data_IF_495275933554
#
_entry.id   IF_495275933554
#
_cell.length_a   1.000
_cell.length_b   1.000
_cell.length_c   1.000
_cell.angle_alpha   90.00
_cell.angle_beta   90.00
_cell.angle_gamma   90.00
#
_symmetry.space_group_name_H-M   'P 1'
#
loop_
_entity.id
_entity.type
_entity.pdbx_description
1 polymer ?
#
# COMPACT_ATOMS: atom_id res chain seq x y z
N UNK A 1 -26.36 76.06 13.63
CA UNK A 1 -26.26 75.95 11.82
C UNK A 1 -26.76 74.62 11.56
N UNK A 2 -28.02 74.61 10.77
CA UNK A 2 -28.42 73.35 9.87
C UNK A 2 -28.07 71.98 9.93
N UNK A 3 -28.95 71.04 10.34
CA UNK A 3 -30.29 70.91 9.66
C UNK A 3 -30.13 69.40 8.64
N UNK A 4 -30.84 68.12 8.52
CA UNK A 4 -31.96 68.14 8.82
C UNK A 4 -32.56 66.83 9.27
N UNK A 5 -34.29 66.71 9.25
CA UNK A 5 -35.22 65.67 9.73
C UNK A 5 -35.45 65.03 8.59
N UNK A 6 -36.26 63.62 8.69
CA UNK A 6 -37.50 63.18 8.13
C UNK A 6 -36.86 62.62 6.92
N UNK A 7 -37.89 61.22 6.51
CA UNK A 7 -39.02 60.44 7.46
C UNK A 7 -39.30 59.51 6.32
N UNK A 8 -39.50 58.65 7.08
CA UNK A 8 -40.62 57.62 6.65
C UNK A 8 -41.66 57.08 5.63
N UNK A 9 -41.36 55.59 5.00
CA UNK A 9 -42.33 55.40 4.37
C UNK A 9 -42.31 53.11 4.56
N UNK A 10 -42.70 52.59 5.24
CA UNK A 10 -43.79 51.40 4.54
C UNK A 10 -43.70 51.07 3.30
N UNK A 11 -43.78 49.57 2.88
CA UNK A 11 -44.57 48.49 4.05
C UNK A 11 -44.46 46.99 3.05
N UNK A 12 -44.88 45.65 3.37
CA UNK A 12 -44.97 44.85 3.51
C UNK A 12 -45.01 43.82 2.18
N UNK A 13 -44.61 42.63 2.61
CA UNK A 13 -44.72 41.71 0.93
C UNK A 13 -44.95 40.38 1.05
N UNK A 14 -45.41 39.51 2.19
CA UNK A 14 -45.44 38.38 2.27
C UNK A 14 -46.33 37.47 0.81
N UNK A 15 -45.21 36.87 0.50
CA UNK A 15 -45.76 35.77 -0.36
C UNK A 15 -44.91 34.55 0.03
N UNK A 16 -46.11 33.39 0.30
CA UNK A 16 -46.45 31.64 0.81
C UNK A 16 -46.72 31.08 -0.99
N UNK A 17 -46.00 30.62 -1.27
CA UNK A 17 -46.58 29.53 -2.47
C UNK A 17 -46.42 28.27 -1.79
N UNK A 18 -47.07 27.37 -1.17
CA UNK A 18 -46.62 26.08 -1.39
C UNK A 18 -47.01 25.34 -2.70
N UNK A 19 -45.96 24.69 -2.95
CA UNK A 19 -46.63 23.67 -4.17
C UNK A 19 -46.27 22.56 -3.88
N UNK A 20 -47.74 21.42 -3.90
CA UNK A 20 -47.80 20.33 -3.66
C UNK A 20 -47.27 18.86 -4.12
N UNK A 21 -46.80 18.18 -3.48
CA UNK A 21 -46.26 16.34 -4.09
C UNK A 21 -47.71 16.35 -5.18
N UNK A 22 -47.04 15.09 -5.87
CA UNK A 22 -48.24 14.16 -6.21
C UNK A 22 -47.04 12.91 -5.88
N UNK A 23 -47.83 11.58 -5.42
CA UNK A 23 -47.55 10.49 -5.13
C UNK A 23 -47.94 9.69 -6.23
N UNK A 24 -47.16 8.67 -6.96
CA UNK A 24 -47.26 7.54 -8.01
C UNK A 24 -46.83 6.31 -7.34
N UNK A 25 -47.60 5.13 -7.02
CA UNK A 25 -47.10 3.83 -6.95
C UNK A 25 -47.28 3.83 -8.15
N UNK A 26 -46.29 2.26 -8.30
CA UNK A 26 -46.24 1.32 -9.56
C UNK A 26 -45.58 0.10 -8.92
N UNK A 27 -46.30 -1.03 -8.91
CA UNK A 27 -46.23 -2.05 -9.06
C UNK A 27 -44.78 -3.11 -8.71
N UNK A 28 -45.00 -3.56 -7.79
CA UNK A 28 -44.12 -4.77 -7.71
C UNK A 28 -44.41 -5.79 -8.74
N UNK A 29 -43.40 -6.45 -9.52
CA UNK A 29 -44.37 -7.90 -9.84
C UNK A 29 -42.51 -8.82 -9.57
N UNK A 30 -43.20 -9.96 -8.48
CA UNK A 30 -42.60 -11.33 -8.03
C UNK A 30 -42.61 -12.34 -8.90
N UNK A 31 -41.28 -12.13 -9.99
CA UNK A 31 -41.36 -13.77 -9.97
C UNK A 31 -40.69 -14.91 -9.17
N UNK A 32 -41.39 -15.27 -8.71
CA UNK A 32 -40.93 -16.83 -8.11
C UNK A 32 -41.18 -17.87 -9.08
N UNK A 33 -40.05 -18.60 -9.40
CA UNK A 33 -40.15 -20.20 -10.01
C UNK A 33 -38.97 -20.93 -9.90
N UNK A 34 -39.68 -22.01 -9.80
CA UNK A 34 -39.71 -23.50 -8.85
C UNK A 34 -38.66 -24.84 -9.20
N UNK A 35 -38.40 -24.90 -8.11
CA UNK A 35 -37.40 -25.95 -8.33
C UNK A 35 -37.56 -27.10 -8.69
N UNK A 36 -36.82 -27.86 -9.78
CA UNK A 36 -37.09 -29.25 -10.00
C UNK A 36 -35.44 -30.04 -10.27
N UNK A 37 -35.89 -30.86 -9.19
CA UNK A 37 -34.46 -32.28 -9.68
C UNK A 37 -35.20 -33.12 -10.16
N UNK A 38 -35.07 -34.11 -10.66
CA UNK A 38 -34.92 -35.45 -10.66
C UNK A 38 -34.27 -36.49 -10.03
N UNK A 39 -34.28 -37.39 -9.51
CA UNK A 39 -33.66 -38.78 -8.90
C UNK A 39 -33.69 -40.26 -9.91
N UNK A 40 -33.20 -40.68 -10.30
CA UNK A 40 -33.47 -41.92 -10.60
C UNK A 40 -31.95 -42.73 -10.90
N UNK A 41 -31.89 -43.67 -10.90
CA UNK A 41 -31.80 -45.00 -10.08
C UNK A 41 -30.59 -45.67 -10.12
N UNK A 42 -30.41 -46.58 -9.23
CA UNK A 42 -29.63 -47.84 -9.51
C UNK A 42 -30.32 -49.20 -9.92
N UNK A 43 -29.29 -49.45 -10.54
CA UNK A 43 -29.60 -51.24 -10.68
C UNK A 43 -28.20 -52.04 -10.87
N UNK A 44 -28.58 -52.78 -9.49
CA UNK A 44 -27.20 -53.94 -9.45
C UNK A 44 -28.15 -55.07 -10.53
N UNK A 45 -26.82 -55.56 -10.97
CA UNK A 45 -26.66 -57.55 -10.99
C UNK A 45 -25.53 -57.68 -10.94
N UNK A 46 -25.71 -59.02 -9.88
CA UNK A 46 -24.62 -59.79 -9.59
C UNK A 46 -24.32 -60.84 -11.06
N UNK A 47 -23.13 -61.64 -10.85
CA UNK A 47 -22.69 -63.03 -10.61
C UNK A 47 -21.78 -63.68 -11.13
N UNK A 48 -20.87 -64.26 -10.02
CA UNK A 48 -19.82 -64.88 -9.96
C UNK A 48 -20.05 -66.02 -11.65
N UNK A 49 -18.27 -66.27 -12.34
CA UNK A 49 -17.97 -67.39 -11.65
C UNK A 49 -16.77 -67.31 -12.27
N UNK A 50 -15.77 -68.27 -11.13
CA UNK A 50 -14.01 -68.27 -11.34
C UNK A 50 -13.77 -69.73 -11.72
N UNK A 51 -13.27 -69.83 -13.38
CA UNK A 51 -12.19 -71.04 -13.94
C UNK A 51 -11.03 -70.73 -14.06
N UNK A 52 -10.13 -71.49 -13.18
CA UNK A 52 -8.66 -71.65 -13.21
C UNK A 52 -8.29 -72.57 -14.10
N UNK A 53 -6.84 -71.93 -15.00
CA UNK A 53 -5.76 -72.93 -15.55
C UNK A 53 -4.38 -72.69 -15.67
N UNK A 54 -3.85 -73.49 -15.05
CA UNK A 54 -2.35 -73.18 -15.16
C UNK A 54 -1.55 -73.03 -16.33
N UNK A 55 -0.57 -72.31 -16.98
CA UNK A 55 0.71 -72.57 -18.00
C UNK A 55 1.32 -71.69 -17.90
N UNK A 56 2.83 -71.81 -17.57
CA UNK A 56 4.00 -71.14 -18.11
C UNK A 56 4.24 -69.50 -18.20
N UNK A 57 5.37 -69.21 -17.57
CA UNK A 57 6.46 -68.56 -17.62
C UNK A 57 6.49 -67.95 -19.14
N UNK A 58 6.69 -65.94 -19.15
CA UNK A 58 7.29 -65.45 -19.83
C UNK A 58 7.72 -64.16 -18.87
N UNK A 59 8.83 -64.00 -18.42
CA UNK A 59 9.50 -62.62 -17.78
C UNK A 59 8.28 -61.46 -18.61
N UNK A 60 7.98 -60.34 -17.79
CA UNK A 60 8.55 -58.95 -17.91
C UNK A 60 8.17 -58.10 -16.85
N UNK A 61 9.57 -57.65 -16.19
CA UNK A 61 9.96 -57.33 -15.39
C UNK A 61 9.45 -55.78 -15.84
N UNK A 62 8.25 -55.08 -15.22
CA UNK A 62 8.09 -53.12 -15.19
C UNK A 62 8.33 -53.21 -13.75
N UNK A 63 9.32 -52.17 -13.50
CA UNK A 63 9.50 -51.44 -12.21
C UNK A 63 8.41 -50.35 -12.32
N UNK A 64 7.45 -50.80 -11.54
CA UNK A 64 6.46 -49.41 -11.55
C UNK A 64 7.27 -48.41 -10.51
N UNK A 65 8.57 -47.79 -10.96
CA UNK A 65 8.73 -46.75 -10.24
C UNK A 65 7.70 -45.41 -9.98
N UNK A 66 6.94 -45.01 -9.31
CA UNK A 66 5.89 -44.03 -9.21
C UNK A 66 7.11 -43.07 -9.16
N UNK A 67 7.60 -42.01 -10.14
CA UNK A 67 7.98 -41.10 -10.28
C UNK A 67 7.34 -39.83 -9.40
N UNK A 68 7.23 -39.62 -8.22
CA UNK A 68 6.44 -38.48 -7.68
C UNK A 68 7.55 -37.37 -8.17
N UNK A 69 7.42 -37.06 -9.67
CA UNK A 69 7.86 -35.65 -9.74
C UNK A 69 7.37 -34.70 -8.87
N UNK A 70 7.95 -34.15 -7.68
CA UNK A 70 7.76 -32.91 -7.29
C UNK A 70 7.93 -31.86 -8.18
N UNK A 71 6.42 -30.93 -8.39
CA UNK A 71 6.63 -30.19 -9.00
C UNK A 71 7.03 -29.03 -8.84
N UNK A 72 8.58 -28.52 -8.42
CA UNK A 72 9.53 -27.95 -8.98
C UNK A 72 8.69 -26.88 -9.54
N UNK A 73 8.08 -25.53 -9.39
CA UNK A 73 7.55 -24.58 -9.97
C UNK A 73 8.67 -24.37 -11.58
N UNK A 74 8.13 -23.92 -12.54
CA UNK A 74 9.10 -23.68 -13.44
C UNK A 74 9.28 -22.22 -13.53
N UNK A 75 10.37 -21.58 -13.65
CA UNK A 75 10.78 -20.15 -13.80
C UNK A 75 9.66 -19.85 -14.70
N UNK A 76 8.82 -19.82 -15.22
CA UNK A 76 7.51 -19.28 -16.15
C UNK A 76 6.56 -18.87 -15.11
N UNK A 77 6.24 -19.73 -13.74
CA UNK A 77 5.08 -19.28 -13.56
C UNK A 77 5.35 -18.18 -11.67
N UNK A 78 6.61 -17.56 -11.81
CA UNK A 78 7.73 -17.01 -11.01
C UNK A 78 6.89 -15.68 -11.62
N UNK A 79 5.77 -14.57 -10.86
CA UNK A 79 5.47 -13.49 -11.10
C UNK A 79 6.55 -12.90 -11.64
N UNK A 80 6.82 -11.74 -12.66
CA UNK A 80 7.64 -10.91 -13.18
C UNK A 80 8.44 -10.16 -12.03
N UNK A 81 7.40 -9.34 -11.55
CA UNK A 81 8.56 -8.83 -10.18
C UNK A 81 9.21 -9.47 -8.99
N UNK A 82 8.59 -10.55 -9.17
CA UNK A 82 9.67 -11.33 -8.62
C UNK A 82 10.72 -11.99 -8.78
N UNK A 83 10.56 -12.21 -9.89
CA UNK A 83 12.13 -13.00 -10.92
C UNK A 83 12.85 -11.50 -10.49
N UNK A 84 12.84 -10.53 -11.34
CA UNK A 84 13.26 -9.09 -11.13
C UNK A 84 14.14 -9.04 -10.19
N UNK A 85 13.44 -8.98 -8.70
CA UNK A 85 13.96 -8.93 -7.48
C UNK A 85 15.07 -9.84 -7.08
N UNK A 86 14.95 -11.36 -7.16
CA UNK A 86 15.67 -11.88 -6.97
C UNK A 86 17.23 -12.04 -7.71
N UNK A 87 16.49 -11.17 -9.11
CA UNK A 87 18.15 -11.18 -9.80
C UNK A 87 18.97 -9.83 -9.52
N UNK A 88 18.04 -8.70 -8.49
CA UNK A 88 18.76 -7.60 -7.93
C UNK A 88 19.43 -7.94 -6.75
N UNK A 89 18.28 -8.87 -5.58
CA UNK A 89 19.52 -9.52 -4.50
C UNK A 89 20.52 -10.38 -4.39
N UNK A 90 20.77 -11.52 -5.79
CA UNK A 90 21.76 -12.18 -6.24
C UNK A 90 22.95 -11.10 -7.04
N UNK A 91 23.00 -10.53 -7.76
CA UNK A 91 23.71 -9.07 -8.19
C UNK A 91 24.31 -8.40 -7.51
N UNK A 92 23.46 -8.00 -6.39
CA UNK A 92 24.30 -7.12 -5.47
C UNK A 92 24.60 -7.99 -3.89
N UNK A 93 24.54 -9.33 -3.96
CA UNK A 93 25.59 -10.19 -3.00
C UNK A 93 26.48 -10.39 -3.87
N UNK A 94 26.26 -11.24 -4.87
CA UNK A 94 27.95 -11.18 -6.34
C UNK A 94 28.46 -10.30 -6.37
N UNK A 95 28.00 -8.21 -5.62
CA UNK A 95 28.88 -7.77 -6.71
C UNK A 95 28.64 -7.35 -7.86
N UNK A 96 27.60 -8.07 -9.18
CA UNK A 96 27.88 -7.82 -10.18
C UNK A 96 27.49 -6.51 -10.43
N UNK A 97 28.06 -5.43 -10.70
CA UNK A 97 28.24 -4.25 -11.14
C UNK A 97 27.43 -3.95 -12.72
N UNK A 98 27.56 -5.25 -14.01
CA UNK A 98 26.99 -4.82 -15.00
C UNK A 98 25.70 -5.73 -14.91
N UNK A 99 25.20 -6.71 -14.20
CA UNK A 99 23.84 -6.93 -13.84
C UNK A 99 23.03 -5.94 -12.70
N UNK A 100 23.90 -5.21 -11.79
CA UNK A 100 23.05 -4.14 -11.21
C UNK A 100 22.71 -2.96 -12.06
N UNK A 101 23.51 -2.64 -12.95
CA UNK A 101 23.16 -1.35 -13.63
C UNK A 101 22.16 -1.02 -14.64
N UNK A 102 21.76 -2.90 -15.54
CA UNK A 102 20.56 -3.04 -15.87
C UNK A 102 19.21 -3.15 -15.39
N UNK A 103 19.60 -3.30 -14.02
CA UNK A 103 18.16 -3.59 -12.53
C UNK A 103 17.87 -1.84 -12.14
N UNK A 104 18.86 -1.31 -11.96
CA UNK A 104 18.37 0.22 -11.71
C UNK A 104 17.91 0.84 -12.35
N UNK A 105 16.81 1.59 -11.79
CA UNK A 105 15.74 2.82 -12.60
C UNK A 105 16.92 3.82 -12.68
N UNK A 106 16.67 5.01 -13.92
CA UNK A 106 17.60 6.13 -13.65
C UNK A 106 17.54 6.83 -12.32
N UNK A 107 15.81 7.16 -11.69
CA UNK A 107 15.87 7.97 -10.67
C UNK A 107 16.15 7.02 -9.68
N UNK A 108 16.55 5.81 -9.10
CA UNK A 108 17.08 4.90 -8.22
C UNK A 108 17.89 5.64 -6.90
N UNK A 109 16.62 4.92 -5.45
CA UNK A 109 17.59 5.82 -4.27
C UNK A 109 17.63 4.32 -3.81
N UNK A 110 18.72 4.52 -2.90
CA UNK A 110 18.60 3.51 -1.97
C UNK A 110 18.91 4.29 -0.11
N UNK A 111 18.22 3.90 0.29
CA UNK A 111 18.10 4.22 1.51
C UNK A 111 18.23 3.27 3.17
N UNK A 112 19.40 3.03 3.46
CA UNK A 112 19.90 1.64 4.44
C UNK A 112 18.96 2.05 6.14
N UNK A 113 19.15 1.43 6.83
CA UNK A 113 18.60 1.74 8.37
C UNK A 113 18.86 2.59 9.36
N UNK A 114 20.36 2.84 8.61
CA UNK A 114 20.61 4.64 9.45
C UNK A 114 20.11 5.76 8.17
N UNK A 115 19.05 5.38 7.37
CA UNK A 115 18.67 6.47 6.95
C UNK A 115 19.77 6.95 5.90
N UNK A 116 21.21 6.56 5.88
CA UNK A 116 21.82 6.83 4.48
C UNK A 116 21.39 6.52 3.05
N UNK A 117 21.04 7.86 2.48
CA UNK A 117 20.25 7.60 1.28
C UNK A 117 21.50 7.43 0.42
N UNK A 118 21.69 6.69 -1.01
CA UNK A 118 22.53 6.86 -1.87
C UNK A 118 21.70 6.64 -2.85
N UNK A 119 22.31 7.58 -4.37
CA UNK A 119 21.70 7.93 -5.87
C UNK A 119 22.24 6.23 -6.36
N UNK A 120 21.66 6.03 -7.61
CA UNK A 120 22.18 4.59 -8.61
C UNK A 120 23.61 4.71 -9.03
N UNK A 121 24.42 6.11 -8.99
CA UNK A 121 25.80 6.20 -9.33
C UNK A 121 26.74 5.83 -7.90
N UNK A 122 26.30 6.09 -6.69
CA UNK A 122 26.77 5.39 -5.68
C UNK A 122 27.08 4.39 -5.11
N UNK A 123 25.06 3.33 -6.08
CA UNK A 123 25.59 2.51 -5.49
C UNK A 123 26.06 1.27 -6.55
N UNK A 124 26.30 2.34 -7.90
CA UNK A 124 27.03 0.67 -8.69
C UNK A 124 28.83 0.97 -8.36
N UNK A 125 28.99 2.04 -7.74
CA UNK A 125 30.52 2.81 -7.28
C UNK A 125 30.92 1.73 -6.01
N UNK A 126 29.92 1.85 -5.32
CA UNK A 126 30.07 1.15 -3.81
C UNK A 126 29.49 -0.73 -3.44
N UNK A 127 28.58 -0.68 -4.53
CA UNK A 127 28.31 -2.08 -4.64
C UNK A 127 27.44 -2.31 -2.97
N UNK A 128 26.71 -2.08 -2.04
CA UNK A 128 26.19 -1.83 -1.32
C UNK A 128 25.10 -3.63 -0.95
N UNK A 129 25.63 -4.44 0.21
CA UNK A 129 25.11 -5.62 0.09
C UNK A 129 23.37 -5.51 1.03
N UNK A 130 22.22 -6.13 0.60
CA UNK A 130 20.91 -5.58 0.72
C UNK A 130 20.81 -6.04 2.06
N UNK A 131 20.15 -5.88 2.91
CA UNK A 131 19.50 -6.79 4.10
C UNK A 131 18.73 -7.42 3.78
N UNK A 132 18.50 -8.44 4.30
CA UNK A 132 17.47 -9.92 4.24
C UNK A 132 17.54 -10.09 2.79
N UNK A 133 18.54 -10.37 1.91
CA UNK A 133 18.65 -10.96 1.20
C UNK A 133 18.15 -12.57 1.02
N UNK A 134 18.17 -12.90 1.50
CA UNK A 134 18.13 -14.39 2.18
C UNK A 134 16.65 -14.82 2.20
N UNK A 135 15.95 -13.54 2.54
CA UNK A 135 14.41 -13.55 3.03
C UNK A 135 13.52 -13.74 1.96
N UNK A 136 12.83 -15.08 1.48
CA UNK A 136 11.66 -14.67 0.19
C UNK A 136 11.13 -13.70 0.28
N UNK A 137 10.73 -12.79 -0.57
CA UNK A 137 9.92 -11.64 -0.10
C UNK A 137 8.19 -11.69 -0.93
N UNK A 138 7.69 -11.27 0.06
CA UNK A 138 5.99 -10.95 -0.44
C UNK A 138 6.18 -10.20 -1.54
N UNK A 139 6.15 -10.40 -2.70
CA UNK A 139 5.57 -9.55 -3.77
C UNK A 139 3.78 -9.10 -4.04
N UNK A 140 3.75 -7.87 -3.97
CA UNK A 140 2.07 -7.42 -4.79
C UNK A 140 2.22 -6.39 -5.74
N UNK A 141 1.97 -7.22 -7.06
CA UNK A 141 1.63 -6.25 -7.98
C UNK A 141 0.33 -5.16 -8.23
N UNK A 142 1.22 -4.00 -8.98
CA UNK A 142 -0.13 -2.83 -8.95
C UNK A 142 0.23 -2.40 -10.52
N UNK A 143 -0.56 -3.16 -11.78
CA UNK A 143 -0.23 -2.72 -13.02
C UNK A 143 1.24 -2.84 -13.23
N UNK A 144 1.85 -1.87 -13.70
CA UNK A 144 3.46 -1.67 -14.18
C UNK A 144 4.22 -1.75 -12.50
N UNK A 145 3.24 -1.63 -11.69
CA UNK A 145 4.69 -1.45 -10.45
C UNK A 145 4.70 -3.16 -9.37
N UNK A 146 5.65 -2.79 -9.01
CA UNK A 146 5.93 -4.34 -8.29
C UNK A 146 6.16 -4.07 -6.74
N UNK A 147 5.66 -3.68 -5.65
CA UNK A 147 5.90 -4.23 -4.30
C UNK A 147 6.52 -4.98 -3.39
N UNK A 148 7.52 -5.16 -3.18
CA UNK A 148 8.42 -6.52 -2.80
C UNK A 148 9.12 -5.99 -1.30
N UNK A 149 8.64 -7.26 -0.51
CA UNK A 149 8.79 -6.33 1.21
C UNK A 149 9.40 -7.95 1.88
N UNK A 150 10.59 -7.54 2.32
CA UNK A 150 10.93 -8.75 2.98
C UNK A 150 11.88 -8.69 4.44
N UNK A 151 11.26 -9.26 5.64
CA UNK A 151 11.41 -8.70 7.39
C UNK A 151 12.09 -10.05 7.93
N UNK A 152 13.12 -9.84 8.29
CA UNK A 152 13.56 -10.62 9.34
C UNK A 152 13.72 -10.09 10.43
N UNK A 153 13.07 -10.62 12.12
CA UNK A 153 13.29 -9.71 13.37
C UNK A 153 12.35 -8.21 13.05
N UNK A 154 13.12 -7.51 13.82
CA UNK A 154 12.61 -5.73 13.33
C UNK A 154 13.03 -5.43 12.05
N UNK A 155 14.07 -5.64 11.31
CA UNK A 155 14.50 -4.98 9.89
C UNK A 155 13.63 -5.36 9.35
N UNK A 156 13.15 -4.56 8.67
CA UNK A 156 12.16 -4.21 7.27
C UNK A 156 13.30 -4.10 5.78
N UNK A 157 12.34 -4.28 4.76
CA UNK A 157 13.25 -4.10 3.46
C UNK A 157 12.24 -3.94 2.45
N UNK A 158 11.86 -2.55 1.86
CA UNK A 158 10.87 -2.02 0.81
C UNK A 158 11.46 -2.46 -0.46
N UNK A 159 11.65 -3.03 -1.38
CA UNK A 159 11.83 -2.92 -2.68
C UNK A 159 10.45 -2.38 -3.82
N UNK A 160 10.60 -0.91 -4.38
CA UNK A 160 10.03 -0.59 -5.49
C UNK A 160 10.30 -0.90 -6.97
N UNK A 161 9.64 -2.63 -7.67
CA UNK A 161 9.89 -1.81 -8.84
C UNK A 161 8.72 -1.45 -9.98
N UNK A 162 8.98 -0.63 -11.14
CA UNK A 162 8.68 -0.67 -12.02
C UNK A 162 8.83 -1.24 -13.26
N UNK A 163 7.18 -1.44 -14.13
CA UNK A 163 7.70 -1.85 -15.90
C UNK A 163 8.35 -0.74 -16.50
N UNK A 164 9.01 -0.43 -17.22
CA UNK A 164 9.79 0.07 -18.18
C UNK A 164 9.72 -0.98 -19.64
N UNK A 165 10.02 0.69 -20.76
CA UNK A 165 10.43 -0.17 -21.64
C UNK A 165 11.14 -1.37 -21.86
N UNK A 166 12.53 -0.80 -21.08
CA UNK A 166 13.51 -1.75 -21.25
C UNK A 166 13.69 -3.21 -20.49
N UNK A 167 12.27 -3.55 -19.48
CA UNK A 167 12.08 -4.26 -18.45
C UNK A 167 11.58 -3.74 -17.23
N UNK A 168 11.78 -4.54 -15.93
CA UNK A 168 11.15 -4.69 -14.57
C UNK A 168 12.60 -3.17 -14.34
N UNK A 169 12.82 -2.46 -13.84
CA UNK A 169 13.50 -1.74 -13.09
C UNK A 169 13.66 -1.27 -11.25
N UNK A 170 14.33 -1.56 -10.41
CA UNK A 170 14.25 -1.01 -9.14
C UNK A 170 14.01 0.45 -8.89
N UNK A 171 13.33 1.20 -8.41
CA UNK A 171 13.00 2.86 -8.45
C UNK A 171 13.60 3.31 -6.74
N UNK A 172 13.58 1.80 -6.17
CA UNK A 172 13.40 2.25 -4.83
C UNK A 172 14.26 1.30 -3.67
N UNK A 173 14.70 1.28 -2.89
CA UNK A 173 15.06 0.21 -1.77
C UNK A 173 15.62 0.79 -1.21
N UNK A 174 14.59 0.14 0.10
CA UNK A 174 14.58 1.03 1.56
C UNK A 174 14.62 0.39 3.21
N UNK A 175 14.91 0.06 3.87
CA UNK A 175 15.38 -0.58 5.31
C UNK A 175 14.64 0.21 6.51
N UNK A 176 14.10 -0.64 7.44
CA UNK A 176 13.85 0.30 8.29
C UNK A 176 13.78 -0.73 9.80
N UNK A 177 14.88 -0.37 10.74
CA UNK A 177 14.73 -0.78 11.65
C UNK A 177 13.78 -0.49 12.40
N UNK A 178 13.17 -1.26 13.30
CA UNK A 178 12.21 -1.14 14.31
C UNK A 178 13.05 -1.14 15.82
N UNK A 179 12.27 -0.28 16.60
CA UNK A 179 12.91 -0.36 18.09
C UNK A 179 12.06 -1.50 18.70
N UNK A 180 12.87 -1.83 19.88
CA UNK A 180 12.47 -3.12 20.43
C UNK A 180 10.95 -2.24 21.39
N UNK A 181 11.26 -1.34 21.84
CA UNK A 181 10.05 -0.78 22.94
C UNK A 181 9.74 0.29 22.12
N UNK A 182 8.16 0.61 21.80
CA UNK A 182 7.92 1.57 21.38
C UNK A 182 8.13 2.96 21.99
N UNK A 183 8.44 3.83 21.50
CA UNK A 183 9.28 5.19 21.50
C UNK A 183 8.02 6.13 22.27
N UNK A 184 8.10 6.68 23.45
CA UNK A 184 6.73 7.50 23.45
C UNK A 184 6.58 8.71 22.64
N UNK A 185 5.13 9.44 22.08
CA UNK A 185 5.02 10.34 21.22
C UNK A 185 5.93 11.30 21.93
N UNK A 186 6.50 12.19 21.11
CA UNK A 186 7.34 13.64 21.32
C UNK A 186 6.10 14.37 22.34
N UNK A 187 6.54 15.07 23.24
CA UNK A 187 5.81 16.34 24.37
C UNK A 187 5.49 16.89 23.04
N UNK A 188 3.88 17.34 24.02
CA UNK A 188 3.30 18.13 23.02
C UNK A 188 4.31 19.83 23.22
N UNK A 189 4.42 20.35 21.98
CA UNK A 189 4.07 21.48 21.60
C UNK A 189 3.83 22.01 20.13
N UNK A 190 2.48 21.72 19.96
CA UNK A 190 1.70 22.33 19.38
C UNK A 190 0.18 22.29 19.10
N UNK A 191 -0.65 22.86 20.20
CA UNK A 191 -1.99 23.27 20.16
C UNK A 191 -2.26 23.80 18.69
N UNK A 192 -1.34 24.25 17.68
CA UNK A 192 -1.68 24.95 16.57
C UNK A 192 -2.37 23.94 15.77
N UNK A 193 -2.88 24.48 14.64
CA UNK A 193 -3.53 24.32 13.30
C UNK A 193 -2.73 23.89 12.88
N UNK A 194 -2.60 21.85 12.39
CA UNK A 194 -1.99 21.81 11.47
C UNK A 194 -1.76 22.52 10.28
N UNK A 195 -0.31 23.80 9.28
CA UNK A 195 -0.56 24.17 8.03
C UNK A 195 0.06 23.20 7.21
N UNK A 196 1.77 22.89 8.13
CA UNK A 196 2.07 22.06 6.66
C UNK A 196 2.36 20.41 7.72
N UNK A 197 1.90 19.54 6.87
CA UNK A 197 1.15 19.53 5.33
C UNK A 197 0.22 19.31 4.76
N UNK A 198 -0.90 19.52 6.28
CA UNK A 198 -2.54 19.74 6.25
C UNK A 198 -2.84 20.55 5.02
N UNK A 199 -2.45 22.05 4.79
CA UNK A 199 -2.94 23.14 3.73
C UNK A 199 -2.25 23.66 3.04
N UNK A 200 -0.89 23.44 2.99
CA UNK A 200 0.23 23.95 2.33
C UNK A 200 1.50 21.97 2.25
N UNK A 201 2.44 22.52 1.07
CA UNK A 201 3.14 21.88 0.68
C UNK A 201 4.79 22.67 0.24
N UNK A 202 5.93 22.74 0.98
CA UNK A 202 7.27 23.15 0.34
C UNK A 202 7.22 22.95 -0.72
N UNK A 203 6.84 22.18 -1.68
CA UNK A 203 7.13 21.64 -2.73
C UNK A 203 6.01 21.92 -4.19
N UNK A 204 6.07 21.87 -5.72
CA UNK A 204 4.73 21.88 -6.38
C UNK A 204 5.06 20.16 -6.89
N UNK A 205 3.64 19.43 -7.19
CA UNK A 205 3.54 18.35 -7.77
C UNK A 205 3.27 18.72 -9.29
N UNK A 206 3.52 17.36 -9.54
CA UNK A 206 4.40 17.91 -11.28
C UNK A 206 3.00 17.58 -12.25
N UNK A 207 2.49 15.92 -12.03
CA UNK A 207 1.26 15.84 -12.32
C UNK A 207 0.04 15.63 -11.66
N UNK A 208 -0.87 15.72 -12.80
CA UNK A 208 -2.57 15.82 -12.13
C UNK A 208 -2.64 14.46 -11.03
N UNK A 209 -1.83 13.21 -11.20
CA UNK A 209 -2.04 12.40 -10.00
C UNK A 209 -1.01 12.33 -9.07
N UNK A 210 -0.45 12.87 -9.22
CA UNK A 210 0.78 13.73 -7.77
C UNK A 210 -0.21 14.53 -7.12
N UNK A 211 -0.89 15.88 -8.09
CA UNK A 211 -1.54 17.34 -7.16
C UNK A 211 -2.65 16.18 -6.17
N UNK A 212 -3.41 14.99 -6.79
CA UNK A 212 -4.59 14.31 -6.42
C UNK A 212 -4.11 13.41 -5.46
N UNK A 213 -3.31 12.14 -5.39
CA UNK A 213 -2.26 11.50 -4.20
C UNK A 213 -1.93 12.45 -3.56
N UNK A 214 -1.07 13.88 -3.23
CA UNK A 214 -0.99 15.11 -2.33
C UNK A 214 -2.59 15.56 -1.49
N UNK A 215 -3.33 15.85 -2.65
CA UNK A 215 -5.12 15.78 -1.66
C UNK A 215 -5.62 14.95 -0.98
N UNK A 216 -4.97 13.72 -1.56
CA UNK A 216 -5.34 12.45 -0.55
C UNK A 216 -4.46 12.49 0.83
N UNK A 217 -3.45 12.66 0.79
CA UNK A 217 -2.63 12.48 1.56
C UNK A 217 -3.02 13.64 2.55
N UNK A 218 -3.13 14.93 2.34
CA UNK A 218 -3.17 15.67 3.45
C UNK A 218 -4.73 15.55 4.02
N UNK A 219 -5.32 15.04 2.98
CA UNK A 219 -6.84 14.52 3.82
C UNK A 219 -6.47 13.30 4.77
N UNK A 220 -5.68 12.48 4.34
CA UNK A 220 -4.81 11.72 6.06
C UNK A 220 -4.35 12.44 7.10
N UNK A 221 -3.90 13.34 6.75
CA UNK A 221 -3.21 14.16 7.71
C UNK A 221 -4.16 15.15 8.58
N UNK A 222 -5.15 15.58 7.82
CA UNK A 222 -6.08 16.32 9.00
C UNK A 222 -7.00 15.26 8.98
N UNK A 223 -7.45 14.35 8.82
CA UNK A 223 -8.17 12.66 9.54
C UNK A 223 -7.49 12.83 10.81
N UNK A 224 -6.56 12.54 10.56
CA UNK A 224 -5.39 12.77 12.04
C UNK A 224 -4.97 13.19 12.71
N UNK A 225 -4.77 14.71 12.36
CA UNK A 225 -4.78 15.97 13.35
C UNK A 225 -6.54 16.27 14.33
N UNK A 226 -7.70 15.79 13.52
CA UNK A 226 -8.63 15.88 14.14
C UNK A 226 -9.74 15.01 14.75
N UNK A 227 -8.41 13.92 15.08
CA UNK A 227 -8.95 12.25 15.25
C UNK A 227 -10.66 12.01 14.85
N UNK A 228 -10.58 12.02 13.30
CA UNK A 228 -11.77 12.10 12.79
C UNK A 228 -11.08 10.27 11.48
N UNK A 229 -12.18 9.21 12.59
CA UNK A 229 -11.68 8.33 11.88
C UNK A 229 -12.70 7.74 10.33
N UNK A 230 -13.56 8.71 10.29
CA UNK A 230 -14.61 8.62 9.28
C UNK A 230 -14.42 8.92 8.09
N UNK A 231 -13.49 10.24 8.33
CA UNK A 231 -12.29 11.24 6.83
C UNK A 231 -11.27 10.21 6.91
N UNK A 232 -11.08 9.92 7.42
CA UNK A 232 -9.55 8.27 7.47
C UNK A 232 -9.88 7.00 6.36
N UNK A 233 -10.65 6.33 6.85
CA UNK A 233 -11.55 5.36 6.30
C UNK A 233 -10.91 5.30 4.71
N UNK A 234 -11.69 6.33 3.91
CA UNK A 234 -11.33 6.17 2.54
C UNK A 234 -10.39 6.43 1.87
N UNK A 235 -9.52 6.81 2.62
CA UNK A 235 -8.32 7.39 1.99
C UNK A 235 -6.94 6.53 2.10
N UNK A 236 -7.41 5.43 2.98
CA UNK A 236 -6.55 4.37 2.67
C UNK A 236 -7.01 3.26 2.64
N UNK A 237 -5.71 2.77 1.51
CA UNK A 237 -6.14 0.90 1.52
C UNK A 237 -6.22 0.08 2.59
N UNK A 238 -7.04 -0.82 2.59
CA UNK A 238 -7.90 -2.28 3.38
C UNK A 238 -6.29 -2.98 3.70
N UNK A 239 -5.43 -3.31 2.57
CA UNK A 239 -3.97 -3.77 2.91
C UNK A 239 -2.70 -2.68 3.78
N UNK A 240 -3.32 -1.66 3.93
CA UNK A 240 -2.26 -0.51 4.29
C UNK A 240 -1.87 -1.07 5.83
N UNK A 241 0.06 -0.45 5.42
CA UNK A 241 0.74 -0.63 6.45
C UNK A 241 1.42 0.42 6.72
N UNK A 242 2.04 0.38 8.07
CA UNK A 242 2.85 2.07 8.21
C UNK A 242 3.98 0.84 9.32
N UNK A 243 5.05 1.28 8.48
CA UNK A 243 6.11 0.74 8.79
C UNK A 243 7.02 1.72 9.40
N UNK A 244 7.62 1.86 10.98
CA UNK A 244 8.83 3.01 10.65
C UNK A 244 8.98 2.81 12.45
N UNK A 245 10.52 3.67 12.50
CA UNK A 245 11.88 3.41 13.73
C UNK A 245 11.34 3.61 14.56
N UNK A 246 10.12 4.12 15.16
CA UNK A 246 9.50 4.29 16.62
C UNK A 246 8.67 3.59 17.05
N UNK A 247 7.98 2.34 16.31
CA UNK A 247 7.51 1.17 16.82
C UNK A 247 8.53 0.11 16.82
N UNK A 248 7.61 -0.83 17.58
CA UNK A 248 8.05 -2.17 17.74
C UNK A 248 7.35 -3.56 16.38
N UNK A 249 6.23 -2.75 16.04
CA UNK A 249 5.58 -2.99 14.84
C UNK A 249 5.10 -2.49 13.90
N UNK A 250 4.63 -3.10 12.96
CA UNK A 250 4.03 -2.29 12.15
C UNK A 250 2.74 -2.16 12.04
N UNK A 251 1.87 -1.16 12.11
CA UNK A 251 0.79 -0.87 11.92
C UNK A 251 -0.30 -0.70 10.83
N UNK A 252 -1.71 -1.62 10.80
CA UNK A 252 -2.46 -1.73 9.95
C UNK A 252 -3.54 -0.84 9.90
N UNK A 253 -4.25 -0.73 8.87
CA UNK A 253 -5.50 0.54 8.80
C UNK A 253 -6.41 0.17 10.13
N UNK A 254 -6.58 -0.70 10.75
CA UNK A 254 -7.40 -1.18 12.07
C UNK A 254 -6.57 -0.89 12.66
N UNK A 255 -5.38 -1.11 13.15
CA UNK A 255 -4.30 -0.10 13.90
C UNK A 255 -4.46 1.27 14.39
N UNK A 256 -4.59 1.78 13.25
CA UNK A 256 -4.76 3.14 13.12
C UNK A 256 -6.08 3.92 13.42
N UNK A 257 -7.11 3.28 12.71
CA UNK A 257 -8.44 3.67 13.38
C UNK A 257 -8.83 3.65 14.55
N UNK A 258 -8.23 2.51 15.59
CA UNK A 258 -8.12 2.23 17.10
C UNK A 258 -7.48 3.21 17.88
N UNK A 259 -6.39 3.70 17.25
CA UNK A 259 -5.50 5.06 17.97
C UNK A 259 -6.32 6.24 18.09
N UNK A 260 -6.47 6.33 16.57
CA UNK A 260 -7.59 7.53 16.17
C UNK A 260 -8.59 8.18 16.87
N UNK A 261 -9.69 6.69 17.47
CA UNK A 261 -10.65 6.60 18.52
C UNK A 261 -10.23 6.91 19.45
N UNK A 262 -9.14 5.99 20.12
CA UNK A 262 -8.55 6.19 21.94
C UNK A 262 -8.27 7.77 21.79
N UNK A 263 -7.38 8.39 20.85
CA UNK A 263 -7.33 10.01 20.87
C UNK A 263 -8.47 10.82 20.70
N UNK A 264 -9.01 10.80 20.27
CA UNK A 264 -10.67 11.43 20.48
C UNK A 264 -11.34 11.23 21.69
N UNK A 265 -11.44 9.89 22.56
CA UNK A 265 -11.45 9.75 23.68
C UNK A 265 -10.55 10.73 24.91
N UNK A 266 -9.57 10.14 24.43
CA UNK A 266 -8.38 10.97 25.46
C UNK A 266 -8.26 12.75 25.42
N UNK A 267 -9.18 13.30 24.24
CA UNK A 267 -9.32 14.77 23.64
C UNK A 267 -7.32 15.05 23.41
N UNK A 268 -7.22 14.00 23.33
CA UNK A 268 -5.44 14.52 22.81
C UNK A 268 -5.44 14.35 21.23
N UNK A 269 -4.79 15.75 20.62
CA UNK A 269 -4.12 15.76 19.51
C UNK A 269 -2.92 15.69 19.15
N UNK A 270 -2.86 14.35 17.96
CA UNK A 270 -1.32 14.37 17.57
C UNK A 270 -1.21 15.84 16.45
N UNK A 271 0.15 16.39 16.06
CA UNK A 271 0.36 17.10 15.54
C UNK A 271 1.33 16.60 14.11
N UNK A 272 0.49 16.25 13.06
CA UNK A 272 1.44 15.38 11.99
C UNK A 272 2.68 16.21 11.85
N UNK A 273 3.74 15.36 11.20
CA UNK A 273 5.09 15.60 10.86
C UNK A 273 5.68 16.88 10.01
N UNK A 274 6.12 17.65 9.97
CA UNK A 274 6.41 18.87 9.14
C UNK A 274 6.88 18.04 7.60
N UNK A 275 6.45 18.60 6.89
CA UNK A 275 7.32 18.08 5.52
C UNK A 275 8.48 19.11 5.01
N UNK A 276 9.17 18.50 5.06
CA UNK A 276 10.59 19.36 4.50
C UNK A 276 10.64 19.41 3.19
N UNK A 277 10.60 18.43 2.54
CA UNK A 277 10.94 18.16 1.22
C UNK A 277 9.92 17.02 0.86
N UNK A 278 9.88 16.61 -0.72
CA UNK A 278 9.65 15.53 -1.27
C UNK A 278 10.02 15.05 -2.96
N UNK A 279 9.46 13.93 -2.95
CA UNK A 279 10.42 13.96 -4.43
C UNK A 279 8.71 12.69 -4.88
N UNK A 280 8.32 12.80 -5.54
CA UNK A 280 7.09 12.29 -6.48
C UNK A 280 7.41 11.41 -7.59
N UNK A 281 6.47 10.13 -7.86
CA UNK A 281 6.82 9.16 -9.20
C UNK A 281 5.36 8.95 -9.52
N UNK A 282 4.90 9.60 -10.82
CA UNK A 282 3.60 9.04 -11.43
C UNK A 282 3.93 7.69 -12.35
N UNK A 283 3.80 6.88 -11.84
CA UNK A 283 3.47 5.59 -12.51
C UNK A 283 1.71 5.46 -13.66
N UNK A 284 1.27 6.08 -13.21
CA UNK A 284 -0.16 6.21 -13.72
C UNK A 284 -1.43 5.51 -12.94
N UNK A 285 -1.28 4.60 -12.42
CA UNK A 285 -2.36 3.93 -11.93
C UNK A 285 -1.98 3.70 -10.06
N UNK A 286 -0.32 3.87 -9.53
CA UNK A 286 -0.14 4.28 -8.73
C UNK A 286 0.80 5.30 -8.63
N UNK A 287 1.09 6.28 -7.38
CA UNK A 287 1.86 7.13 -6.89
C UNK A 287 2.89 6.13 -6.21
N UNK A 288 4.59 6.84 -5.72
CA UNK A 288 4.56 6.72 -5.27
C UNK A 288 5.87 8.33 -4.36
N UNK A 289 5.81 8.59 -3.27
CA UNK A 289 6.56 10.12 -2.67
C UNK A 289 7.30 9.43 -1.48
N UNK A 290 8.85 9.78 -1.94
CA UNK A 290 9.69 9.57 -1.01
C UNK A 290 9.90 11.26 -0.22
N UNK A 291 9.38 11.50 1.20
CA UNK A 291 9.22 12.80 1.49
C UNK A 291 10.90 12.65 3.01
N UNK A 292 11.06 13.86 2.91
CA UNK A 292 11.65 14.13 4.57
C UNK A 292 10.99 14.88 5.40
N UNK A 293 10.80 14.32 6.13
CA UNK A 293 10.18 14.97 7.47
C UNK A 293 10.23 14.71 8.92
N UNK A 294 10.22 15.34 9.42
CA UNK A 294 10.45 16.33 10.45
C UNK A 294 9.16 16.47 12.11
N UNK A 295 9.04 15.57 13.07
CA UNK A 295 8.43 15.58 14.39
C UNK A 295 9.11 16.89 14.71
N UNK A 296 8.70 17.92 15.87
CA UNK A 296 8.84 19.06 16.54
C UNK A 296 9.64 18.42 17.29
N UNK A 297 10.40 19.25 17.29
CA UNK A 297 12.02 19.02 18.67
C UNK A 297 12.67 17.16 18.19
N UNK A 298 11.87 16.54 17.22
CA UNK A 298 12.87 15.09 16.59
C UNK A 298 13.66 15.61 15.27
N UNK A 299 14.29 14.27 15.10
CA UNK A 299 15.73 14.16 14.05
C UNK A 299 14.64 14.17 12.99
N UNK A 300 14.74 14.69 11.86
CA UNK A 300 14.37 14.13 10.25
C UNK A 300 14.26 12.78 9.91
N UNK A 301 13.47 12.46 9.41
CA UNK A 301 13.15 10.56 8.41
C UNK A 301 13.22 10.68 7.41
N UNK A 302 13.52 9.73 6.57
CA UNK A 302 12.97 9.63 5.11
C UNK A 302 11.15 9.37 5.23
N UNK A 303 10.68 9.18 4.37
CA UNK A 303 8.91 8.12 4.48
C UNK A 303 8.77 8.55 2.94
N UNK A 304 8.34 6.68 2.53
CA UNK A 304 8.29 6.87 1.41
C UNK A 304 6.98 6.20 1.68
N UNK A 305 5.60 6.69 0.83
CA UNK A 305 4.60 6.65 1.22
C UNK A 305 3.91 6.16 -0.82
N UNK A 306 3.08 5.18 -1.19
CA UNK A 306 2.68 4.23 -2.14
C UNK A 306 0.84 4.82 -2.07
N UNK A 307 0.39 5.35 -3.22
CA UNK A 307 -0.90 5.04 -3.66
C UNK A 307 -1.44 4.66 -4.70
N UNK A 308 -3.05 4.05 -4.81
CA UNK A 308 -3.35 3.57 -6.33
C UNK A 308 -4.43 3.97 -6.05
N UNK A 309 -5.14 4.43 -7.41
CA UNK A 309 -5.90 4.89 -7.67
C UNK A 309 -6.94 3.38 -7.86
N UNK A 310 -8.32 3.51 -6.98
CA UNK A 310 -9.07 2.82 -7.09
C UNK A 310 -10.47 3.19 -6.60
N UNK A 311 -11.61 3.02 -7.50
CA UNK A 311 -12.89 3.11 -7.83
C UNK A 311 -12.95 5.16 -7.75
N UNK A 312 -11.92 5.79 -8.69
CA UNK A 312 -12.16 7.16 -8.45
C UNK A 312 -11.28 8.35 -7.35
N UNK A 313 -10.57 7.31 -6.27
CA UNK A 313 -10.38 7.28 -4.90
C UNK A 313 -9.13 7.57 -5.43
N UNK A 314 -7.40 8.14 -4.58
CA UNK A 314 -6.41 7.81 -4.15
C UNK A 314 -5.91 6.99 -2.98
N UNK A 315 -6.28 6.01 -2.82
CA UNK A 315 -5.80 5.73 -1.26
C UNK A 315 -4.31 4.86 -1.11
N UNK A 316 -3.56 5.98 -0.04
CA UNK A 316 -2.51 5.15 0.55
C UNK A 316 -2.45 3.55 1.09
N UNK A 317 -1.36 2.88 0.40
CA UNK A 317 -1.09 1.44 0.40
C UNK A 317 -0.15 1.24 1.20
N UNK A 318 0.87 2.27 1.93
CA UNK A 318 1.85 1.78 2.97
C UNK A 318 2.13 3.67 3.30
N UNK A 319 2.80 3.54 4.43
CA UNK A 319 4.12 4.10 5.11
C UNK A 319 5.02 3.70 5.38
N UNK A 320 6.66 4.27 5.41
CA UNK A 320 7.86 3.26 5.51
C UNK A 320 8.99 4.24 5.42
N UNK A 321 8.78 4.21 7.01
CA UNK A 321 9.91 5.76 7.83
C UNK A 321 11.10 4.86 8.52
N UNK A 322 12.19 5.53 7.51
CA UNK A 322 13.32 5.43 8.53
C UNK A 322 14.17 6.10 8.50
N UNK A 323 14.13 6.30 9.76
CA UNK A 323 15.16 7.55 10.74
C UNK A 323 16.35 7.96 10.11
N UNK A 324 16.93 9.20 9.82
CA UNK A 324 18.52 9.49 9.59
C UNK A 324 19.31 10.06 10.86
N UNK A 325 20.15 9.06 10.61
CA UNK A 325 21.13 8.87 11.43
C UNK A 325 22.12 10.07 11.53
N UNK A 326 22.54 10.52 12.67
CA UNK A 326 23.41 11.58 12.27
C UNK A 326 24.60 11.29 13.08
#
# INVERSE_FOLDING_TARGET
MSRGCGSNAMANGLCLSAFKRPSTRRRQRRLSFFFFTPRASLQKQNMNRSITYSGALLAFSFLWMLCVTSSFGRPADTPPGLRADRAFLEASTKADRSTLDSLLDRQFTWIDANGKSLTRTQVLENLPKPANADVEPQVRLYSNVAVARASSGRLYVLRIWVHREAGWRVVLYQEVQQVEKPEPPPSRSSSGDCENPCKSIPFQPETQSEKEAITSWQGVMRAMANNDADAYVPLIADEFTATDTHHDRPYTKADRLAQIKKQKVAGARSAPPELISARMFDFGETVMMIAREQRPGAKSYFNTRMWVMRGGRWQMLFSFNTRIAE
#
